data_IF_718292707006
#
_entry.id   IF_718292707006
#
_cell.length_a   1.000
_cell.length_b   1.000
_cell.length_c   1.000
_cell.angle_alpha   90.00
_cell.angle_beta   90.00
_cell.angle_gamma   90.00
#
_symmetry.space_group_name_H-M   'P 1'
#
loop_
_entity.id
_entity.type
_entity.pdbx_description
1 polymer ?
#
# COMPACT_ATOMS: atom_id res chain seq x y z
N UNK A 1 -8.86 -50.71 44.04
CA UNK A 1 -7.61 -50.44 44.09
C UNK A 1 -7.34 -49.71 42.60
N UNK A 2 -6.64 -48.66 42.87
CA UNK A 2 -6.01 -48.11 44.13
C UNK A 2 -5.69 -46.52 43.58
N UNK A 3 -5.65 -45.64 44.62
CA UNK A 3 -5.42 -44.05 44.45
C UNK A 3 -4.31 -44.27 45.35
N UNK A 4 -3.24 -42.84 44.97
CA UNK A 4 -2.21 -42.20 45.56
C UNK A 4 -1.01 -43.27 46.16
N UNK A 5 0.26 -42.49 46.29
CA UNK A 5 -0.16 -41.13 47.17
C UNK A 5 1.66 -40.42 47.13
N UNK A 6 1.41 -39.47 47.34
CA UNK A 6 2.82 -38.78 48.12
C UNK A 6 3.57 -38.37 48.00
N UNK A 7 4.43 -36.95 47.99
CA UNK A 7 4.46 -36.26 49.12
C UNK A 7 4.23 -34.77 49.00
N UNK A 8 3.28 -33.88 49.90
CA UNK A 8 3.25 -33.50 50.88
C UNK A 8 4.81 -33.26 51.87
N UNK A 9 5.05 -32.15 52.50
CA UNK A 9 4.75 -31.40 53.64
C UNK A 9 5.25 -29.96 54.02
N UNK A 10 4.39 -28.95 54.32
CA UNK A 10 4.82 -27.81 55.01
C UNK A 10 6.14 -26.67 54.64
N UNK A 11 6.23 -25.86 54.92
CA UNK A 11 5.95 -24.38 55.56
C UNK A 11 6.21 -23.30 55.14
N UNK A 12 5.51 -22.45 55.44
CA UNK A 12 5.04 -22.00 56.42
C UNK A 12 3.91 -20.33 56.29
N UNK A 13 4.60 -19.03 57.23
CA UNK A 13 4.03 -18.03 57.00
C UNK A 13 4.63 -16.42 56.52
N UNK A 14 3.84 -15.62 55.97
CA UNK A 14 4.59 -14.54 55.59
C UNK A 14 3.65 -13.22 54.94
N UNK A 15 2.72 -12.42 55.89
CA UNK A 15 2.70 -11.52 55.91
C UNK A 15 3.19 -10.33 55.27
N UNK A 16 3.09 -9.93 53.63
CA UNK A 16 3.44 -8.64 52.83
C UNK A 16 2.60 -8.08 51.80
N UNK A 17 2.04 -7.01 51.97
CA UNK A 17 1.77 -6.17 50.75
C UNK A 17 2.83 -5.61 49.93
N UNK A 18 2.40 -6.16 48.59
CA UNK A 18 2.20 -4.61 47.50
C UNK A 18 2.10 -5.53 46.55
N UNK A 19 1.18 -4.54 45.92
CA UNK A 19 1.13 -4.49 44.13
C UNK A 19 1.86 -4.49 43.00
N UNK A 20 2.72 -5.31 42.00
CA UNK A 20 3.06 -4.86 40.90
C UNK A 20 2.67 -5.79 39.69
N UNK A 21 2.02 -4.76 39.24
CA UNK A 21 1.57 -5.16 37.88
C UNK A 21 2.36 -5.19 36.55
N UNK A 22 2.61 -5.98 35.78
CA UNK A 22 3.81 -6.99 35.06
C UNK A 22 3.00 -5.59 33.71
N UNK A 23 2.95 -4.40 33.80
CA UNK A 23 2.61 -4.12 32.64
C UNK A 23 3.72 -4.05 31.74
N UNK A 24 4.20 -4.97 30.22
CA UNK A 24 4.52 -5.04 29.44
C UNK A 24 4.72 -4.01 28.64
N UNK A 25 5.86 -3.25 28.99
CA UNK A 25 6.05 -1.93 28.22
C UNK A 25 6.39 -2.78 26.70
N UNK A 26 5.22 -1.95 25.91
CA UNK A 26 5.28 -1.56 24.67
C UNK A 26 6.01 -0.76 24.78
N UNK A 27 7.46 -0.30 23.80
CA UNK A 27 8.13 0.70 24.37
C UNK A 27 7.86 1.66 23.54
N UNK A 28 8.26 2.94 23.64
CA UNK A 28 7.47 3.86 23.09
C UNK A 28 7.69 4.33 21.96
N UNK A 29 7.19 5.20 20.92
CA UNK A 29 7.13 5.14 19.52
C UNK A 29 8.11 5.72 19.33
N UNK A 30 9.19 5.07 19.13
CA UNK A 30 10.53 5.90 18.48
C UNK A 30 10.35 6.11 17.33
N UNK A 31 9.80 7.55 17.38
CA UNK A 31 9.31 8.40 15.95
C UNK A 31 10.63 8.07 14.85
N UNK A 32 10.74 7.05 13.60
CA UNK A 32 11.74 6.59 12.49
C UNK A 32 11.87 7.91 11.98
N UNK A 33 13.24 8.29 12.27
CA UNK A 33 13.27 9.80 11.53
C UNK A 33 13.30 9.87 10.42
N UNK A 34 12.38 10.45 9.16
CA UNK A 34 12.00 10.42 8.12
C UNK A 34 13.06 11.03 7.68
N UNK A 35 14.06 10.38 6.84
CA UNK A 35 15.10 10.72 6.09
C UNK A 35 14.87 10.94 4.75
N UNK A 36 14.79 12.72 4.36
CA UNK A 36 14.38 13.06 2.93
C UNK A 36 15.17 11.74 1.89
N UNK A 37 14.86 11.26 1.40
CA UNK A 37 15.03 10.00 0.20
C UNK A 37 15.96 10.95 -0.67
N UNK A 38 17.07 11.65 -0.19
CA UNK A 38 17.68 13.12 -1.18
C UNK A 38 18.33 12.41 -2.32
N UNK A 39 17.80 11.11 -2.66
CA UNK A 39 18.28 10.47 -4.14
C UNK A 39 16.75 10.40 -5.45
N UNK A 40 15.90 11.29 -4.79
CA UNK A 40 14.25 10.88 -5.07
C UNK A 40 14.13 12.11 -6.88
N UNK A 41 15.31 12.88 -6.89
CA UNK A 41 15.18 13.80 -8.21
C UNK A 41 14.88 13.60 -9.41
N UNK A 42 15.18 11.93 -9.72
CA UNK A 42 14.41 11.55 -10.84
C UNK A 42 13.21 10.66 -10.11
N UNK A 43 12.02 11.01 -9.99
CA UNK A 43 10.93 10.67 -9.99
C UNK A 43 9.74 10.81 -10.99
N UNK A 44 9.07 10.22 -11.39
CA UNK A 44 7.86 10.20 -12.31
C UNK A 44 6.20 10.03 -12.04
N UNK A 45 5.80 11.35 -12.24
CA UNK A 45 4.22 11.41 -12.25
C UNK A 45 3.89 11.31 -13.02
N UNK A 46 2.95 10.44 -13.44
CA UNK A 46 2.03 10.14 -14.86
C UNK A 46 0.37 10.97 -14.78
N UNK A 47 0.35 11.61 -15.76
CA UNK A 47 -0.85 12.31 -15.89
C UNK A 47 -2.12 11.06 -16.30
N UNK A 48 -3.29 10.61 -15.78
CA UNK A 48 -3.32 9.05 -15.87
C UNK A 48 -5.17 9.81 -16.60
N UNK A 49 -5.69 9.64 -17.53
CA UNK A 49 -6.95 9.93 -18.36
C UNK A 49 -7.59 8.50 -18.07
N UNK A 50 -8.22 8.92 -17.17
CA UNK A 50 -9.65 7.89 -17.11
C UNK A 50 -11.17 8.32 -16.63
N UNK A 51 -11.74 8.53 -18.04
CA UNK A 51 -13.09 9.05 -18.24
C UNK A 51 -12.73 10.23 -18.16
N UNK A 52 -13.64 11.06 -17.68
CA UNK A 52 -13.80 12.73 -17.53
C UNK A 52 -12.42 13.30 -16.72
N UNK A 53 -12.11 12.19 -15.90
CA UNK A 53 -10.87 12.62 -14.94
C UNK A 53 -9.56 12.80 -15.24
N UNK A 54 -8.54 13.36 -14.75
CA UNK A 54 -7.25 13.44 -14.91
C UNK A 54 -6.48 13.17 -13.30
N UNK A 55 -6.05 11.66 -13.62
CA UNK A 55 -5.50 11.66 -12.00
C UNK A 55 -4.18 11.36 -12.01
N UNK A 56 -3.24 11.95 -10.70
CA UNK A 56 -1.37 11.91 -10.93
C UNK A 56 -1.55 11.22 -10.11
N UNK A 57 -0.62 9.99 -10.89
CA UNK A 57 0.00 8.76 -10.49
C UNK A 57 1.36 8.63 -10.21
N UNK A 58 2.10 9.55 -8.54
CA UNK A 58 3.57 9.36 -8.41
C UNK A 58 4.02 7.43 -8.90
N UNK A 59 4.90 7.72 -9.54
CA UNK A 59 4.96 5.73 -9.82
C UNK A 59 6.67 6.19 -8.56
N UNK A 60 7.29 7.08 -8.44
CA UNK A 60 8.80 7.13 -8.16
C UNK A 60 9.60 6.70 -9.01
N UNK A 61 10.55 6.26 -9.20
CA UNK A 61 11.11 5.49 -10.00
C UNK A 61 10.93 5.14 -11.03
N UNK A 62 9.68 4.51 -11.10
CA UNK A 62 9.11 4.02 -12.56
C UNK A 62 9.65 2.60 -12.52
N UNK A 63 9.45 1.64 -11.80
CA UNK A 63 10.09 0.05 -11.91
C UNK A 63 8.74 -0.85 -12.00
N UNK A 64 7.56 0.12 -11.49
CA UNK A 64 6.50 -0.91 -11.96
C UNK A 64 6.79 -1.22 -13.66
N UNK A 65 5.20 -1.83 -13.48
CA UNK A 65 4.54 -2.25 -14.86
C UNK A 65 3.58 -1.56 -15.32
N UNK A 66 3.38 -0.86 -16.34
CA UNK A 66 2.20 -0.04 -17.43
C UNK A 66 0.90 -0.80 -16.86
N UNK A 67 0.42 -1.90 -16.75
CA UNK A 67 -0.37 -2.06 -15.98
C UNK A 67 -0.97 -1.97 -14.50
N UNK A 68 0.03 -1.71 -13.92
CA UNK A 68 0.16 -1.51 -12.12
C UNK A 68 -0.78 0.07 -12.50
N UNK A 69 -0.06 0.93 -13.41
CA UNK A 69 -0.16 2.52 -13.39
C UNK A 69 -1.99 2.24 -13.67
N UNK A 70 -2.63 1.35 -14.68
CA UNK A 70 -4.03 1.80 -15.21
C UNK A 70 -5.03 0.89 -13.95
N UNK A 71 -4.53 -0.09 -13.10
CA UNK A 71 -5.38 -0.73 -12.18
C UNK A 71 -4.83 0.74 -10.63
N UNK A 72 -4.36 1.50 -10.98
CA UNK A 72 -3.78 2.60 -9.66
C UNK A 72 -4.54 3.85 -9.90
N UNK A 73 -4.75 4.01 -11.31
CA UNK A 73 -5.47 5.37 -11.61
C UNK A 73 -7.26 4.66 -11.82
N UNK A 74 -7.62 3.48 -12.25
CA UNK A 74 -8.76 2.95 -12.03
C UNK A 74 -9.66 3.50 -10.45
N UNK A 75 -8.29 2.66 -9.49
CA UNK A 75 -9.15 2.36 -7.97
C UNK A 75 -9.07 3.62 -7.65
N UNK A 76 -8.42 4.60 -8.03
CA UNK A 76 -8.33 6.35 -7.11
C UNK A 76 -9.01 7.44 -8.59
N UNK A 77 -10.21 6.57 -8.96
CA UNK A 77 -11.41 7.19 -10.07
C UNK A 77 -12.31 7.88 -9.09
N UNK A 78 -12.61 6.97 -8.12
CA UNK A 78 -13.35 7.47 -7.19
C UNK A 78 -12.41 7.52 -5.67
N UNK A 79 -12.04 8.68 -5.43
CA UNK A 79 -11.40 9.14 -4.65
C UNK A 79 -12.48 9.49 -3.53
N UNK A 80 -13.48 9.97 -3.43
CA UNK A 80 -14.52 10.52 -2.58
C UNK A 80 -15.42 9.14 -2.03
N UNK A 81 -15.28 8.41 -3.02
CA UNK A 81 -15.93 6.82 -2.68
C UNK A 81 -14.97 5.74 -1.84
N UNK A 82 -13.40 6.08 -1.58
CA UNK A 82 -13.06 5.98 -0.90
C UNK A 82 -11.70 4.64 -1.35
N UNK A 83 -11.96 5.27 -2.98
CA UNK A 83 -10.78 4.49 -4.06
C UNK A 83 -10.86 3.24 -4.56
N UNK A 84 -12.49 2.87 -4.91
CA UNK A 84 -13.19 2.06 -4.94
C UNK A 84 -14.01 1.99 -6.87
N UNK A 85 -13.27 2.74 -7.37
CA UNK A 85 -13.26 3.31 -8.71
C UNK A 85 -13.49 1.60 -9.44
N UNK A 86 -12.99 0.34 -9.54
CA UNK A 86 -12.69 -0.60 -10.01
C UNK A 86 -14.17 -1.44 -9.34
N UNK A 87 -15.52 -0.96 -9.03
CA UNK A 87 -16.55 -1.30 -9.06
C UNK A 87 -17.55 -0.61 -10.55
N UNK A 88 -17.22 -0.11 -10.46
CA UNK A 88 -17.52 1.22 -11.82
C UNK A 88 -16.59 1.02 -13.17
N UNK A 89 -16.09 0.69 -13.23
CA UNK A 89 -14.95 0.85 -14.14
C UNK A 89 -14.38 -0.76 -14.72
N UNK A 90 -14.28 -1.48 -13.53
CA UNK A 90 -13.55 -3.04 -13.65
C UNK A 90 -12.22 -2.70 -14.12
N UNK A 91 -11.31 -3.38 -14.78
CA UNK A 91 -9.77 -3.72 -15.25
C UNK A 91 -9.46 -2.57 -16.08
N UNK A 92 -8.37 -2.34 -16.13
CA UNK A 92 -7.45 -1.75 -17.64
C UNK A 92 -7.39 -2.38 -18.85
N UNK A 93 -8.49 -2.11 -19.75
CA UNK A 93 -7.87 -3.01 -20.93
C UNK A 93 -7.16 -2.53 -22.03
N UNK A 94 -7.23 -1.12 -21.85
CA UNK A 94 -5.82 -0.58 -22.93
C UNK A 94 -5.31 0.97 -22.47
N UNK A 95 -4.04 1.27 -22.59
CA UNK A 95 -3.46 2.13 -22.09
C UNK A 95 -2.68 2.76 -22.97
N UNK A 96 -2.69 4.17 -23.33
CA UNK A 96 -2.53 5.03 -24.59
C UNK A 96 -1.68 6.11 -24.44
N UNK A 97 0.02 6.32 -24.77
CA UNK A 97 0.56 7.58 -24.26
C UNK A 97 0.07 8.53 -25.71
N UNK A 98 0.09 9.63 -25.09
CA UNK A 98 -0.57 10.75 -25.87
C UNK A 98 -2.39 10.64 -26.86
N UNK A 99 -2.63 9.57 -26.58
CA UNK A 99 -4.02 9.08 -27.40
C UNK A 99 -3.36 8.74 -28.60
N UNK A 100 -2.27 8.19 -28.72
CA UNK A 100 -2.35 7.76 -30.17
C UNK A 100 -1.43 6.44 -30.23
N UNK A 101 0.01 6.40 -29.88
CA UNK A 101 0.50 5.08 -29.20
C UNK A 101 0.27 3.95 -28.20
N UNK A 102 -0.34 3.23 -28.23
CA UNK A 102 -0.48 2.05 -27.10
C UNK A 102 0.61 1.09 -26.94
N UNK A 103 0.79 1.46 -25.59
CA UNK A 103 1.88 0.97 -24.69
C UNK A 103 1.36 -0.54 -23.92
N UNK A 104 2.62 -1.43 -24.35
CA UNK A 104 2.59 -2.92 -23.49
C UNK A 104 2.02 -2.86 -22.00
N UNK A 105 0.74 -3.79 -21.63
CA UNK A 105 0.94 -3.64 -20.11
C UNK A 105 2.30 -4.18 -19.62
N UNK A 106 2.91 -4.91 -19.97
CA UNK A 106 4.16 -5.32 -19.65
C UNK A 106 5.46 -4.73 -19.85
N UNK A 107 5.12 -2.93 -20.33
CA UNK A 107 6.33 -2.69 -20.29
C UNK A 107 6.92 -1.94 -18.86
N UNK A 108 7.48 -1.42 -18.99
CA UNK A 108 7.60 -0.86 -17.44
C UNK A 108 7.92 1.01 -17.60
N UNK A 109 7.71 1.79 -16.53
CA UNK A 109 6.82 2.63 -16.73
C UNK A 109 8.37 3.91 -17.62
N UNK A 110 9.00 3.78 -16.32
CA UNK A 110 9.90 4.43 -16.99
C UNK A 110 10.85 4.40 -18.31
N UNK A 111 10.90 3.04 -18.97
CA UNK A 111 11.10 2.59 -20.07
C UNK A 111 10.67 3.30 -21.34
N UNK A 112 9.05 3.80 -21.27
CA UNK A 112 8.64 4.30 -22.13
C UNK A 112 7.69 5.57 -21.22
N UNK A 113 7.36 5.82 -20.47
CA UNK A 113 6.90 7.23 -20.01
C UNK A 113 8.02 8.17 -19.52
N UNK A 114 7.82 9.61 -19.35
CA UNK A 114 8.48 10.46 -18.73
C UNK A 114 7.98 11.07 -17.85
N UNK A 115 8.50 12.32 -17.03
CA UNK A 115 7.69 12.64 -15.93
C UNK A 115 6.76 13.68 -16.52
N UNK A 116 5.37 13.78 -15.47
CA UNK A 116 3.87 14.33 -16.76
C UNK A 116 3.30 13.85 -17.54
N UNK A 117 4.23 12.84 -18.47
CA UNK A 117 3.84 12.15 -19.08
C UNK A 117 2.00 12.16 -19.15
N UNK A 118 1.34 12.17 -20.71
CA UNK A 118 -0.28 11.78 -20.53
C UNK A 118 -0.74 10.73 -20.77
N UNK A 119 -1.30 9.75 -20.16
CA UNK A 119 -1.74 8.31 -20.98
C UNK A 119 -3.48 8.55 -21.03
N UNK A 120 -3.67 7.60 -21.28
CA UNK A 120 -5.57 7.16 -21.59
C UNK A 120 -5.67 5.93 -21.58
N UNK A 121 -6.08 5.82 -20.45
CA UNK A 121 -7.02 3.99 -20.18
C UNK A 121 -8.28 3.90 -20.63
N UNK A 122 -8.49 3.06 -21.67
CA UNK A 122 -9.90 2.21 -21.24
C UNK A 122 -9.49 1.22 -20.53
N UNK A 123 -10.95 0.74 -19.95
CA UNK A 123 -11.69 0.09 -18.62
C UNK A 123 -12.52 -0.85 -19.73
N UNK A 124 -12.90 -2.17 -18.56
CA UNK A 124 -13.36 -3.43 -18.83
C UNK A 124 -15.17 -3.03 -18.80
N UNK A 125 -15.96 -1.80 -18.06
CA UNK A 125 -16.87 -1.78 -18.02
C UNK A 125 -17.20 0.28 -18.27
N UNK A 126 -16.77 0.27 -19.03
CA UNK A 126 -16.88 2.14 -19.13
C UNK A 126 -15.88 2.25 -21.22
#
# INVERSE_FOLDING_TARGET
MTLLPVDEESSEQGHGQHQEQEKLGLDEEEDAEVTPNDGAEDTITVMAHVRDKIIPVHCGFGTQQVVWLGHVAIARYDEDGGTQGWLELGVPTKISKDGKRELGLTDVICDVLQDRSHVYISTSLG
#
